data_IF_004977821891
#
_entry.id   IF_004977821891
#
_cell.length_a   1.000
_cell.length_b   1.000
_cell.length_c   1.000
_cell.angle_alpha   90.00
_cell.angle_beta   90.00
_cell.angle_gamma   90.00
#
_symmetry.space_group_name_H-M   'P 1'
#
loop_
_entity.id
_entity.type
_entity.pdbx_description
1 polymer ?
#
# COMPACT_ATOMS: atom_id res chain seq x y z
N UNK A 1 13.93 -11.72 -39.13
CA UNK A 1 13.39 -13.40 -39.10
C UNK A 1 13.92 -13.73 -37.61
N UNK A 2 13.85 -14.41 -37.22
CA UNK A 2 13.88 -14.72 -35.87
C UNK A 2 14.07 -16.63 -36.28
N UNK A 3 14.99 -16.95 -36.07
CA UNK A 3 15.02 -18.16 -36.41
C UNK A 3 14.39 -19.19 -34.93
N UNK A 4 13.37 -19.81 -35.54
CA UNK A 4 12.76 -20.67 -34.99
C UNK A 4 13.86 -21.87 -34.16
N UNK A 5 14.86 -21.72 -33.95
CA UNK A 5 15.28 -22.85 -33.33
C UNK A 5 14.82 -24.06 -33.39
N UNK A 6 14.79 -25.27 -34.03
CA UNK A 6 14.23 -26.18 -34.38
C UNK A 6 13.92 -27.07 -32.94
N UNK A 7 13.58 -26.63 -32.19
CA UNK A 7 13.14 -27.09 -30.59
C UNK A 7 11.94 -28.40 -30.93
N UNK A 8 12.12 -29.27 -31.23
CA UNK A 8 10.60 -29.76 -32.08
C UNK A 8 9.71 -30.22 -29.92
N UNK A 9 10.67 -30.60 -29.01
CA UNK A 9 10.36 -30.75 -27.91
C UNK A 9 10.40 -30.28 -26.63
N UNK A 10 9.52 -29.89 -26.36
CA UNK A 10 8.62 -28.81 -24.97
C UNK A 10 10.00 -29.16 -23.83
N UNK A 11 9.99 -30.56 -23.53
CA UNK A 11 11.40 -30.27 -22.31
C UNK A 11 12.20 -30.00 -22.68
N UNK A 12 13.16 -29.60 -24.12
CA UNK A 12 14.50 -29.57 -24.38
C UNK A 12 14.31 -27.93 -23.74
N UNK A 13 12.97 -27.76 -25.01
CA UNK A 13 13.06 -25.51 -24.45
C UNK A 13 12.80 -25.97 -23.11
N UNK A 14 12.26 -26.16 -21.82
CA UNK A 14 12.50 -25.64 -20.95
C UNK A 14 13.69 -25.96 -20.05
N UNK A 15 14.25 -27.41 -20.15
CA UNK A 15 15.66 -27.44 -20.00
C UNK A 15 16.66 -26.92 -20.46
N UNK A 16 16.48 -26.05 -21.65
CA UNK A 16 17.38 -24.81 -22.08
C UNK A 16 17.30 -23.88 -21.58
N UNK A 17 16.11 -23.42 -21.13
CA UNK A 17 15.40 -21.84 -20.72
C UNK A 17 16.08 -21.84 -19.53
N UNK A 18 15.53 -22.92 -18.75
CA UNK A 18 15.50 -22.95 -17.34
C UNK A 18 17.31 -22.43 -17.07
N UNK A 19 18.27 -23.75 -17.84
CA UNK A 19 19.58 -23.58 -18.25
C UNK A 19 20.19 -21.81 -17.97
N UNK A 20 19.74 -21.21 -18.60
CA UNK A 20 20.27 -19.35 -18.84
C UNK A 20 19.54 -18.95 -17.62
N UNK A 21 18.63 -18.98 -17.37
CA UNK A 21 18.30 -18.21 -16.41
C UNK A 21 18.65 -17.98 -14.97
N UNK A 22 18.81 -17.24 -13.96
CA UNK A 22 19.57 -16.32 -12.68
C UNK A 22 19.05 -17.72 -11.97
N UNK A 23 20.03 -18.49 -11.02
CA UNK A 23 19.97 -19.47 -10.03
C UNK A 23 18.88 -19.04 -9.23
N UNK A 24 18.58 -17.53 -8.91
CA UNK A 24 17.66 -17.21 -7.59
C UNK A 24 16.34 -17.47 -8.52
N UNK A 25 15.97 -17.44 -9.66
CA UNK A 25 14.87 -17.39 -9.88
C UNK A 25 14.50 -18.89 -10.65
N UNK A 26 15.62 -19.80 -10.88
CA UNK A 26 15.17 -21.00 -10.79
C UNK A 26 14.95 -21.64 -9.45
N UNK A 27 15.80 -21.29 -8.35
CA UNK A 27 15.46 -21.86 -7.25
C UNK A 27 14.19 -21.73 -6.74
N UNK A 28 13.80 -20.04 -7.07
CA UNK A 28 12.32 -19.58 -6.36
C UNK A 28 10.72 -20.61 -7.01
N UNK A 29 11.21 -20.47 -8.13
CA UNK A 29 10.55 -21.60 -9.36
C UNK A 29 10.22 -23.31 -8.93
N UNK A 30 11.61 -23.57 -8.85
CA UNK A 30 11.23 -24.79 -8.06
C UNK A 30 11.02 -25.41 -6.93
N UNK A 31 11.02 -23.90 -6.01
CA UNK A 31 10.15 -24.13 -4.68
C UNK A 31 8.77 -23.54 -4.58
N UNK A 32 8.59 -23.32 -5.36
CA UNK A 32 7.29 -23.29 -5.71
C UNK A 32 6.31 -24.22 -5.33
N UNK A 33 4.97 -24.19 -4.53
CA UNK A 33 4.23 -25.37 -4.13
C UNK A 33 3.39 -25.97 -4.97
N UNK A 34 3.18 -25.59 -6.36
CA UNK A 34 3.02 -25.97 -7.87
C UNK A 34 3.48 -25.26 -8.41
N UNK A 35 4.67 -26.09 -8.93
CA UNK A 35 5.86 -25.89 -9.98
C UNK A 35 4.97 -26.41 -11.24
N UNK A 36 6.01 -25.49 -11.91
CA UNK A 36 4.71 -25.58 -13.66
C UNK A 36 5.94 -27.04 -14.07
N UNK A 37 4.96 -27.99 -15.24
CA UNK A 37 5.27 -29.21 -15.39
C UNK A 37 6.36 -29.07 -16.74
N UNK A 38 7.36 -29.62 -16.79
CA UNK A 38 8.19 -29.81 -17.86
C UNK A 38 7.89 -30.09 -19.43
N UNK A 39 6.81 -30.48 -19.22
CA UNK A 39 6.11 -30.23 -20.89
C UNK A 39 5.71 -29.27 -21.12
N UNK A 40 5.23 -28.15 -20.09
CA UNK A 40 4.36 -26.67 -20.72
C UNK A 40 5.54 -25.73 -20.55
N UNK A 41 6.11 -25.29 -21.83
CA UNK A 41 6.88 -24.32 -21.73
C UNK A 41 6.29 -22.65 -21.51
N UNK A 42 5.49 -22.79 -21.82
CA UNK A 42 4.53 -21.67 -21.44
C UNK A 42 4.50 -21.60 -19.89
N UNK A 43 3.71 -22.45 -19.08
CA UNK A 43 3.77 -22.32 -17.59
C UNK A 43 5.22 -21.90 -17.05
N UNK A 44 6.33 -22.76 -17.87
CA UNK A 44 7.40 -22.18 -17.04
C UNK A 44 7.57 -20.53 -17.06
N UNK A 45 7.43 -20.10 -18.36
CA UNK A 45 7.55 -18.48 -18.94
C UNK A 45 6.89 -17.96 -17.85
N UNK A 46 5.64 -18.18 -17.54
CA UNK A 46 4.70 -17.42 -16.83
C UNK A 46 5.37 -17.50 -15.01
N UNK A 47 6.15 -18.71 -14.78
CA UNK A 47 6.23 -18.77 -13.69
C UNK A 47 7.69 -17.99 -12.96
N UNK A 48 8.26 -18.08 -13.99
CA UNK A 48 9.75 -17.16 -14.19
C UNK A 48 9.39 -15.99 -14.17
N UNK A 49 8.30 -15.24 -14.91
CA UNK A 49 8.22 -14.00 -14.78
C UNK A 49 7.65 -13.61 -13.58
N UNK A 50 7.00 -13.99 -13.14
CA UNK A 50 6.03 -14.23 -11.81
C UNK A 50 7.38 -14.21 -10.44
N UNK A 51 8.25 -14.98 -10.50
CA UNK A 51 9.60 -15.07 -9.75
C UNK A 51 10.28 -13.80 -10.04
N UNK A 52 10.26 -13.22 -11.24
CA UNK A 52 11.16 -11.90 -11.22
C UNK A 52 10.36 -10.50 -11.12
N UNK A 53 9.05 -10.27 -11.34
CA UNK A 53 8.65 -9.36 -11.13
C UNK A 53 8.55 -9.58 -9.52
N UNK A 54 8.06 -9.98 -8.36
CA UNK A 54 8.23 -10.62 -7.03
C UNK A 54 9.42 -9.68 -6.26
N UNK A 55 10.68 -10.53 -7.01
CA UNK A 55 12.11 -10.39 -6.73
C UNK A 55 11.99 -8.46 -6.85
N UNK A 56 11.85 -7.87 -7.98
CA UNK A 56 11.43 -6.46 -8.20
C UNK A 56 10.86 -5.37 -6.84
N UNK A 57 9.57 -6.09 -6.75
CA UNK A 57 8.52 -5.61 -5.89
C UNK A 57 9.24 -6.04 -4.32
N UNK A 58 9.87 -6.91 -3.96
CA UNK A 58 10.81 -7.41 -3.01
C UNK A 58 11.71 -6.12 -2.64
N UNK A 59 12.24 -6.32 -3.53
CA UNK A 59 13.54 -5.03 -3.87
C UNK A 59 12.80 -3.23 -3.34
N UNK A 60 11.81 -3.23 -3.98
CA UNK A 60 11.03 -1.98 -3.59
C UNK A 60 10.92 -1.83 -2.09
N UNK A 61 10.02 -3.13 -1.84
CA UNK A 61 9.26 -3.17 -0.13
C UNK A 61 10.93 -2.83 0.27
N UNK A 62 12.06 -3.65 0.37
CA UNK A 62 12.93 -3.33 1.04
C UNK A 62 14.03 -2.56 1.18
N UNK A 63 13.80 -1.33 0.59
CA UNK A 63 14.47 -0.43 0.29
C UNK A 63 13.73 0.47 1.19
N UNK A 64 11.91 0.36 1.08
CA UNK A 64 11.24 1.44 1.86
C UNK A 64 11.55 1.02 3.32
N UNK A 65 11.45 -0.48 3.91
CA UNK A 65 11.80 -0.92 5.33
C UNK A 65 12.95 -0.18 5.41
N UNK A 66 14.32 0.19 5.12
CA UNK A 66 15.67 0.02 5.00
C UNK A 66 15.31 1.90 5.12
N UNK A 67 14.86 2.66 4.95
CA UNK A 67 14.72 3.92 5.01
C UNK A 67 14.37 4.06 6.38
N UNK A 68 13.14 3.37 6.57
CA UNK A 68 12.17 3.56 8.28
C UNK A 68 13.00 2.93 9.39
N UNK A 69 14.30 1.81 9.10
CA UNK A 69 15.15 1.02 9.92
C UNK A 69 16.07 1.98 10.30
N UNK A 70 16.79 3.20 9.76
CA UNK A 70 17.97 3.57 9.79
C UNK A 70 17.34 5.16 10.20
N UNK A 71 16.03 5.21 9.85
CA UNK A 71 15.77 6.99 11.10
C UNK A 71 15.65 5.99 12.03
N UNK A 72 15.16 4.70 12.77
CA UNK A 72 15.41 4.26 14.01
C UNK A 72 17.04 3.86 14.78
N UNK A 73 17.99 3.66 13.67
CA UNK A 73 19.46 3.49 14.47
C UNK A 73 20.27 5.21 14.25
N UNK A 74 19.71 5.93 14.29
CA UNK A 74 20.61 7.12 13.96
C UNK A 74 20.61 7.95 15.66
N UNK A 75 19.43 6.98 16.36
CA UNK A 75 19.58 6.97 17.95
C UNK A 75 20.66 6.32 19.06
N UNK A 76 21.12 5.45 18.60
CA UNK A 76 22.62 4.92 19.23
C UNK A 76 24.42 5.31 18.72
N UNK A 77 24.45 6.87 18.60
CA UNK A 77 25.71 7.27 18.70
C UNK A 77 26.05 6.99 20.13
N UNK A 78 27.07 6.68 21.00
CA UNK A 78 27.59 6.84 22.29
C UNK A 78 27.69 8.09 22.30
N UNK A 79 27.19 8.90 23.24
CA UNK A 79 27.99 9.95 23.17
C UNK A 79 28.25 10.38 24.26
N UNK A 80 30.00 10.37 24.32
CA UNK A 80 30.77 10.86 25.49
C UNK A 80 30.40 11.82 26.23
N UNK A 81 29.78 11.81 27.45
CA UNK A 81 29.44 13.18 28.53
C UNK A 81 30.59 13.62 28.91
N UNK A 82 30.88 14.92 28.67
CA UNK A 82 31.83 15.37 29.66
C UNK A 82 31.15 15.85 31.46
N UNK A 83 32.28 15.23 32.22
CA UNK A 83 31.58 15.71 33.94
C UNK A 83 31.40 16.59 34.01
N UNK A 84 29.92 17.24 34.34
CA UNK A 84 30.00 18.53 34.45
C UNK A 84 29.81 18.82 36.13
N UNK A 85 29.85 19.66 36.72
CA UNK A 85 29.72 19.73 38.44
C UNK A 85 28.19 19.32 39.18
N UNK A 86 28.28 18.60 39.96
CA UNK A 86 26.50 19.00 40.95
C UNK A 86 26.53 20.29 41.19
N UNK A 87 25.54 20.63 40.96
CA UNK A 87 24.65 21.22 41.59
C UNK A 87 23.53 21.57 42.30
N UNK A 88 23.11 21.55 43.32
CA UNK A 88 22.09 21.03 44.27
C UNK A 88 20.59 21.21 43.90
N UNK A 89 19.84 20.06 44.05
CA UNK A 89 18.26 20.56 43.56
C UNK A 89 17.31 21.52 43.87
N UNK A 90 16.68 21.13 43.07
CA UNK A 90 15.46 22.42 43.52
C UNK A 90 14.65 21.49 43.15
N UNK A 91 13.60 20.82 43.78
CA UNK A 91 12.99 20.69 43.63
C UNK A 91 11.44 20.90 42.38
N UNK A 92 11.10 20.28 40.95
CA UNK A 92 10.66 20.81 39.64
C UNK A 92 9.07 19.54 40.80
N UNK A 93 8.34 20.21 40.27
CA UNK A 93 6.98 19.69 40.56
C UNK A 93 6.51 18.55 39.76
N UNK A 94 6.30 17.09 40.30
CA UNK A 94 5.89 16.21 39.25
C UNK A 94 4.90 16.41 38.11
N UNK A 95 5.18 15.84 37.06
CA UNK A 95 4.83 15.73 35.59
C UNK A 95 4.04 14.87 35.74
N UNK A 96 2.24 14.60 35.95
CA UNK A 96 1.81 12.93 35.69
C UNK A 96 1.86 12.91 33.78
N UNK A 97 1.67 11.96 33.59
CA UNK A 97 2.04 11.09 32.60
C UNK A 97 0.74 12.39 31.04
N UNK A 98 1.06 12.70 30.40
CA UNK A 98 0.01 13.13 29.30
C UNK A 98 -0.61 12.24 28.82
N UNK A 99 -2.40 11.93 29.52
CA UNK A 99 -3.70 11.66 29.00
C UNK A 99 -3.69 12.03 27.56
N UNK A 100 -3.28 11.76 26.63
CA UNK A 100 -4.05 12.24 25.43
C UNK A 100 -4.97 12.72 25.41
N UNK A 101 -5.49 13.69 25.34
CA UNK A 101 -7.12 14.42 24.97
C UNK A 101 -7.73 13.46 24.27
N UNK A 102 -8.93 13.22 24.53
CA UNK A 102 -9.84 12.61 23.51
C UNK A 102 -10.02 13.63 22.31
N UNK A 103 -10.19 13.41 20.99
CA UNK A 103 -10.40 14.16 20.10
C UNK A 103 -12.10 14.94 20.84
N UNK A 104 -12.10 15.85 20.12
CA UNK A 104 -13.17 16.17 20.53
C UNK A 104 -14.35 15.40 19.56
N UNK A 105 -15.66 14.89 20.34
CA UNK A 105 -17.10 15.32 19.14
C UNK A 105 -17.03 15.89 18.21
N UNK A 106 -17.41 15.05 17.37
CA UNK A 106 -17.38 15.51 15.88
C UNK A 106 -18.75 16.59 15.96
N UNK A 107 -18.71 17.80 15.27
CA UNK A 107 -19.60 18.79 14.82
C UNK A 107 -20.65 18.01 13.76
N UNK A 108 -21.90 17.90 13.97
CA UNK A 108 -22.77 17.55 12.56
C UNK A 108 -22.69 18.51 11.28
N UNK A 109 -22.78 17.50 10.28
CA UNK A 109 -23.42 18.07 9.41
C UNK A 109 -22.08 18.41 7.86
N UNK A 110 -22.53 18.09 7.38
CA UNK A 110 -21.97 18.46 5.69
C UNK A 110 -20.31 18.17 5.34
N UNK A 111 -20.15 18.00 4.19
CA UNK A 111 -19.04 17.60 3.49
C UNK A 111 -18.49 19.45 3.34
N UNK A 112 -17.17 19.30 4.48
CA UNK A 112 -16.50 20.44 4.60
C UNK A 112 -15.84 20.26 3.54
N UNK A 113 -15.19 21.50 3.13
CA UNK A 113 -13.99 22.13 1.87
C UNK A 113 -12.38 21.33 2.60
N UNK A 114 -12.17 21.00 2.03
CA UNK A 114 -10.79 19.98 2.35
C UNK A 114 -10.06 21.32 1.81
N UNK A 115 -9.15 22.26 3.19
CA UNK A 115 -8.25 22.86 2.83
C UNK A 115 -7.26 22.32 2.39
N UNK A 116 -6.87 22.44 0.64
CA UNK A 116 -5.75 22.40 -0.22
C UNK A 116 -4.59 23.38 0.21
N UNK A 117 -3.77 22.60 0.75
CA UNK A 117 -2.23 23.93 1.44
C UNK A 117 -1.60 23.43 2.37
N UNK A 118 -2.31 22.59 3.65
CA UNK A 118 -1.27 21.98 4.28
C UNK A 118 -0.48 20.82 4.20
N UNK A 119 0.72 19.99 4.78
CA UNK A 119 1.32 19.45 4.85
C UNK A 119 0.05 18.27 5.77
N UNK A 120 0.17 17.10 5.87
CA UNK A 120 -0.79 15.88 6.45
C UNK A 120 -0.39 16.37 8.04
N UNK A 121 0.94 16.66 8.28
CA UNK A 121 0.96 16.57 10.00
C UNK A 121 0.14 18.00 10.07
N UNK A 122 -0.25 19.01 9.36
CA UNK A 122 -0.62 19.95 9.82
C UNK A 122 -2.76 19.73 9.49
N UNK A 123 -2.92 19.01 9.29
CA UNK A 123 -4.19 18.57 8.79
C UNK A 123 -5.39 18.52 10.12
N UNK A 124 -5.98 19.46 10.19
CA UNK A 124 -7.06 19.21 11.26
C UNK A 124 -8.04 18.00 11.10
N UNK A 125 -7.76 17.48 10.09
CA UNK A 125 -8.38 15.85 9.88
C UNK A 125 -7.65 15.36 9.43
N UNK A 126 -6.54 14.90 9.94
CA UNK A 126 -5.21 13.94 9.81
C UNK A 126 -6.02 12.29 10.58
N UNK A 127 -7.05 11.90 9.34
CA UNK A 127 -7.39 10.35 9.57
C UNK A 127 -6.22 9.66 9.66
N UNK A 128 -5.86 9.27 11.08
CA UNK A 128 -5.12 8.18 11.23
C UNK A 128 -5.77 6.77 11.69
N UNK A 129 -5.45 6.36 10.07
CA UNK A 129 -6.38 4.48 9.94
C UNK A 129 -6.03 3.61 10.91
N UNK A 130 -4.19 4.01 11.56
CA UNK A 130 -3.71 2.84 12.08
C UNK A 130 -4.21 3.45 13.87
N UNK A 131 -4.98 4.04 13.80
CA UNK A 131 -5.23 4.24 15.46
C UNK A 131 -7.24 4.30 14.99
N UNK A 132 -7.77 3.67 13.90
CA UNK A 132 -9.49 3.64 14.07
C UNK A 132 -9.09 1.89 14.27
N UNK A 133 -10.34 1.78 15.55
CA UNK A 133 -10.69 0.61 15.13
C UNK A 133 -11.57 0.07 14.16
N UNK A 134 -11.43 -1.41 14.19
CA UNK A 134 -12.08 -1.85 13.45
C UNK A 134 -13.80 -1.79 12.76
N UNK A 135 -14.37 -1.40 13.66
CA UNK A 135 -15.59 -0.58 14.20
C UNK A 135 -15.75 0.56 13.09
N UNK A 136 -14.88 1.44 13.44
CA UNK A 136 -14.47 2.99 12.77
C UNK A 136 -14.23 2.48 11.32
N UNK A 137 -13.55 1.63 11.25
CA UNK A 137 -12.71 1.41 9.51
C UNK A 137 -14.25 0.77 8.74
N UNK A 138 -14.94 0.37 9.09
CA UNK A 138 -16.50 -0.31 8.92
C UNK A 138 -16.99 0.22 8.21
N UNK A 139 -17.42 1.24 9.45
CA UNK A 139 -18.28 2.87 9.18
C UNK A 139 -17.83 3.78 8.67
N UNK A 140 -16.60 4.03 7.93
CA UNK A 140 -15.95 5.30 6.92
C UNK A 140 -16.50 4.04 5.76
N UNK A 141 -15.89 2.90 5.72
CA UNK A 141 -15.96 2.24 4.18
C UNK A 141 -17.23 2.15 4.24
N UNK A 142 -18.77 2.14 4.54
CA UNK A 142 -19.70 2.06 4.63
C UNK A 142 -20.19 3.56 4.03
N UNK A 143 -19.66 4.43 4.41
CA UNK A 143 -20.04 5.92 4.16
C UNK A 143 -19.72 6.19 3.11
N UNK A 144 -18.26 5.78 2.72
CA UNK A 144 -17.80 6.32 1.30
C UNK A 144 -18.29 5.91 0.53
N UNK A 145 -19.07 4.16 0.23
CA UNK A 145 -20.10 3.65 -0.39
C UNK A 145 -21.21 3.83 -1.02
N UNK A 146 -21.61 4.30 0.11
CA UNK A 146 -23.60 5.50 0.43
C UNK A 146 -22.95 6.54 -0.33
N UNK A 147 -21.97 7.45 -0.23
CA UNK A 147 -21.51 8.70 -0.49
C UNK A 147 -21.63 8.66 -2.51
N UNK A 148 -21.08 7.20 -2.83
CA UNK A 148 -20.77 7.03 -4.62
C UNK A 148 -21.91 6.46 -5.02
N UNK A 149 -23.02 6.24 -4.17
CA UNK A 149 -24.27 5.77 -4.36
C UNK A 149 -25.08 7.12 -4.91
N UNK A 150 -24.92 7.85 -3.80
CA UNK A 150 -25.81 9.06 -3.88
C UNK A 150 -25.19 9.97 -4.95
N UNK A 151 -24.11 9.97 -5.21
CA UNK A 151 -23.42 10.80 -6.47
C UNK A 151 -23.60 10.30 -7.71
N UNK A 152 -24.09 8.82 -7.80
CA UNK A 152 -24.53 8.10 -8.96
C UNK A 152 -26.26 8.35 -9.41
N UNK A 153 -26.91 8.88 -8.73
CA UNK A 153 -28.05 9.64 -8.81
C UNK A 153 -28.30 10.47 -9.76
N UNK A 154 -29.18 10.18 -11.36
CA UNK A 154 -29.06 11.62 -11.44
C UNK A 154 -30.30 12.33 -10.86
N UNK A 155 -30.23 13.06 -10.77
CA UNK A 155 -30.97 14.21 -9.99
C UNK A 155 -31.99 14.44 -11.18
N UNK A 156 -32.62 13.96 -11.68
CA UNK A 156 -33.52 14.48 -13.03
C UNK A 156 -35.36 14.45 -12.85
N UNK A 157 -34.97 15.75 -12.20
CA UNK A 157 -36.31 16.86 -11.86
C UNK A 157 -37.10 16.39 -13.06
N UNK A 158 -38.61 16.62 -12.69
CA UNK A 158 -39.82 16.09 -13.57
C UNK A 158 -39.87 17.24 -14.62
N UNK A 159 -40.94 17.00 -15.66
CA UNK A 159 -41.72 17.59 -16.45
C UNK A 159 -41.34 17.37 -17.56
N UNK A 160 -41.52 17.37 -18.72
CA UNK A 160 -43.19 17.57 -18.92
C UNK A 160 -43.21 16.69 -20.60
N UNK A 161 -44.27 16.01 -20.71
CA UNK A 161 -44.65 15.12 -21.89
C UNK A 161 -44.69 16.14 -23.05
N UNK A 162 -44.52 15.44 -24.14
CA UNK A 162 -45.01 16.22 -25.74
C UNK A 162 -44.80 14.82 -26.48
N UNK A 163 -45.90 14.11 -26.38
CA UNK A 163 -46.50 13.71 -28.12
C UNK A 163 -46.15 13.98 -29.28
N UNK A 164 -45.32 14.20 -30.51
CA UNK A 164 -45.45 14.33 -31.96
C UNK A 164 -45.22 13.12 -32.72
N UNK A 165 -46.77 12.75 -32.63
CA UNK A 165 -46.51 11.94 -34.46
C UNK A 165 -45.67 12.37 -35.59
N UNK A 166 -46.16 11.99 -36.79
CA UNK A 166 -45.29 11.91 -38.28
C UNK A 166 -43.93 11.35 -38.93
N UNK A 167 -44.29 10.11 -39.13
CA UNK A 167 -44.79 10.22 -40.66
C UNK A 167 -44.23 8.45 -40.90
N UNK A 168 -45.56 8.23 -41.28
CA UNK A 168 -45.59 7.01 -42.77
C UNK A 168 -46.97 6.67 -43.33
#
# INVERSE_FOLDING_TARGET
MVETADYEDDKVIVVKFSQGLNPAIQNRVAEAKYGPDFEDPEAWYEATCLASDNKVANRIFERNVRTFSTAQSALKAPVSIPKAPVVPFRFLPFIPPATHPNPPPRPAEGPVPMDTGHVAQDCPQCFDVRSMTTKEQLAWAQQMLTNADLASVPTGGSEAEAVAEVEA
#
